data_IF_709634440263
#
_entry.id   IF_709634440263
#
_cell.length_a   1.000
_cell.length_b   1.000
_cell.length_c   1.000
_cell.angle_alpha   90.00
_cell.angle_beta   90.00
_cell.angle_gamma   90.00
#
_symmetry.space_group_name_H-M   'P 1'
#
loop_
_entity.id
_entity.type
_entity.pdbx_description
1 polymer ?
#
# COMPACT_ATOMS: atom_id res chain seq x y z
N UNK A 1 6.98 -13.71 0.83
CA UNK A 1 5.51 -14.20 1.09
C UNK A 1 4.91 -12.89 -0.51
N UNK A 2 4.06 -12.61 -0.90
CA UNK A 2 3.80 -11.80 -1.60
C UNK A 2 2.06 -11.46 -1.20
N UNK A 3 1.80 -10.41 -1.75
CA UNK A 3 0.00 -10.11 -1.75
C UNK A 3 -0.47 -9.28 -2.41
N UNK A 4 -1.71 -9.63 -2.56
CA UNK A 4 -2.68 -9.44 -3.95
C UNK A 4 -2.46 -7.87 -4.09
N UNK A 5 -2.54 -7.60 -5.56
CA UNK A 5 -2.16 -6.12 -5.73
C UNK A 5 -3.89 -5.48 -5.79
N UNK A 6 -4.73 -6.19 -5.43
CA UNK A 6 -6.16 -5.72 -5.34
C UNK A 6 -6.50 -5.41 -4.07
N UNK A 7 -6.06 -6.15 -3.29
CA UNK A 7 -5.96 -5.62 -1.50
C UNK A 7 -5.67 -4.59 -1.11
N UNK A 8 -4.16 -4.48 -1.82
CA UNK A 8 -3.57 -3.38 -0.85
C UNK A 8 -2.85 -1.84 -1.82
N UNK A 9 -3.21 -2.21 -2.96
CA UNK A 9 -2.78 -1.49 -4.14
C UNK A 9 -3.72 -0.04 -4.16
N UNK A 10 -5.13 -0.21 -3.77
CA UNK A 10 -6.00 1.11 -3.75
C UNK A 10 -5.79 1.78 -2.17
N UNK A 11 -5.23 1.46 -1.77
CA UNK A 11 -4.43 2.00 -0.10
C UNK A 11 -3.47 2.66 -0.88
N UNK A 12 -2.76 1.93 -1.78
CA UNK A 12 -1.28 2.60 -1.91
C UNK A 12 -1.70 4.01 -2.53
N UNK A 13 -1.96 3.90 -3.28
CA UNK A 13 -2.54 4.69 -4.71
C UNK A 13 -3.29 6.39 -3.24
N UNK A 14 -4.07 5.46 -3.06
CA UNK A 14 -4.78 7.17 -1.77
C UNK A 14 -3.83 7.86 -1.23
N UNK A 15 -2.66 6.78 -0.40
CA UNK A 15 -2.02 7.55 0.14
C UNK A 15 -1.02 8.35 -0.56
N UNK A 16 -0.31 7.57 -1.64
CA UNK A 16 0.72 8.70 -2.17
C UNK A 16 -0.08 9.85 -2.88
N UNK A 17 -0.96 9.81 -3.95
CA UNK A 17 -1.70 10.90 -4.36
C UNK A 17 -1.95 12.01 -3.36
N UNK A 18 -2.47 11.66 -2.12
CA UNK A 18 -2.93 12.52 -1.12
C UNK A 18 -1.51 13.35 -0.53
N UNK A 19 -0.13 12.75 -0.24
CA UNK A 19 1.07 13.02 -0.21
C UNK A 19 1.52 14.16 -1.77
N UNK A 20 1.31 13.57 -2.95
CA UNK A 20 1.96 14.17 -4.05
C UNK A 20 1.25 15.57 -4.36
N UNK A 21 -0.21 15.58 -3.92
CA UNK A 21 -0.66 16.53 -4.26
C UNK A 21 -0.95 17.76 -3.25
N UNK A 22 -0.61 16.83 -1.93
CA UNK A 22 -0.96 18.27 -0.62
C UNK A 22 -0.09 18.01 0.42
N UNK A 23 1.55 16.81 0.23
CA UNK A 23 2.03 17.29 1.82
C UNK A 23 3.25 18.38 1.10
N UNK A 24 3.99 18.71 2.04
CA UNK A 24 5.30 20.02 1.95
C UNK A 24 6.26 18.74 1.20
N UNK A 25 6.94 18.71 0.54
CA UNK A 25 8.13 18.66 -0.26
C UNK A 25 8.21 17.11 -0.13
N UNK A 26 7.03 16.32 -1.07
CA UNK A 26 6.57 14.76 -1.29
C UNK A 26 7.92 14.56 -1.67
N UNK A 27 9.03 14.91 -2.73
CA UNK A 27 9.64 14.47 -3.62
C UNK A 27 10.45 13.10 -3.16
N UNK A 28 11.41 13.34 -2.10
CA UNK A 28 11.64 12.30 -1.46
C UNK A 28 11.29 10.88 -0.99
N UNK A 29 10.19 11.11 -0.44
CA UNK A 29 9.42 10.45 0.00
C UNK A 29 8.46 9.62 -1.41
N UNK A 30 8.30 10.41 -2.21
CA UNK A 30 7.84 9.18 -3.97
C UNK A 30 8.90 8.78 -4.35
N UNK A 31 10.04 8.98 -4.28
CA UNK A 31 11.50 8.11 -5.28
C UNK A 31 11.79 7.12 -4.04
N UNK A 32 11.38 6.79 -2.73
CA UNK A 32 11.35 5.77 -1.69
C UNK A 32 10.09 4.22 -2.92
N UNK A 33 9.36 5.02 -2.75
CA UNK A 33 8.12 3.91 -3.62
C UNK A 33 8.57 2.48 -3.89
N UNK A 34 9.27 2.90 -5.13
CA UNK A 34 10.16 1.92 -6.05
C UNK A 34 10.67 0.68 -5.08
N UNK A 35 11.15 0.71 -3.67
CA UNK A 35 11.95 -0.10 -3.17
C UNK A 35 11.29 -0.61 -2.13
N UNK A 36 9.79 -0.44 -2.14
CA UNK A 36 9.33 -0.97 -0.56
C UNK A 36 7.89 -1.66 -1.10
N UNK A 37 7.31 -1.16 -1.98
CA UNK A 37 6.31 -2.21 -2.60
C UNK A 37 6.54 -3.11 -2.60
N UNK A 38 5.09 -4.26 -1.43
CA UNK A 38 5.41 -5.25 -1.13
C UNK A 38 4.88 -6.87 -2.50
N UNK A 39 5.69 -6.49 -3.41
CA UNK A 39 5.29 -6.77 -4.66
C UNK A 39 6.38 -6.77 -5.27
N UNK A 40 7.34 -7.75 -5.42
CA UNK A 40 8.60 -7.74 -6.06
C UNK A 40 8.16 -7.25 -8.09
N UNK A 41 7.49 -7.61 -8.63
CA UNK A 41 7.20 -7.19 -10.06
C UNK A 41 6.80 -5.95 -10.62
N UNK A 42 6.16 -5.21 -9.11
CA UNK A 42 5.77 -3.85 -8.90
C UNK A 42 6.82 -2.95 -9.15
N UNK A 43 7.66 -4.10 -7.41
CA UNK A 43 9.60 -2.64 -7.52
C UNK A 43 9.96 -2.92 -8.54
N UNK A 44 10.39 -3.52 -9.56
CA UNK A 44 10.83 -3.70 -11.19
C UNK A 44 10.34 -2.75 -11.92
N UNK A 45 8.73 -3.04 -12.42
CA UNK A 45 8.39 -1.75 -13.18
C UNK A 45 8.42 -0.58 -11.88
N UNK A 46 8.28 -0.23 -11.25
CA UNK A 46 7.96 1.30 -10.89
C UNK A 46 9.67 1.65 -10.69
N UNK A 47 10.35 0.74 -10.89
CA UNK A 47 12.10 1.18 -10.65
C UNK A 47 12.32 1.47 -12.05
N UNK A 48 11.77 0.95 -13.28
CA UNK A 48 12.19 1.41 -14.66
C UNK A 48 11.49 2.79 -14.80
N UNK A 49 10.02 2.81 -14.42
CA UNK A 49 9.24 3.68 -14.72
C UNK A 49 9.78 5.34 -13.72
N UNK A 50 10.26 4.81 -13.04
CA UNK A 50 11.01 5.81 -12.19
C UNK A 50 12.43 6.56 -13.18
N UNK A 51 13.13 5.21 -13.47
CA UNK A 51 14.56 5.81 -14.66
C UNK A 51 13.74 6.76 -15.53
N UNK A 52 12.77 5.94 -16.59
CA UNK A 52 12.34 6.89 -17.64
C UNK A 52 11.72 7.96 -17.72
N UNK A 53 11.20 8.46 -16.17
CA UNK A 53 10.58 9.68 -16.04
C UNK A 53 11.41 10.68 -15.90
N UNK A 54 12.39 10.23 -14.52
CA UNK A 54 13.72 10.91 -14.81
C UNK A 54 13.30 11.33 -12.83
N UNK A 55 13.86 12.41 -12.47
CA UNK A 55 13.58 13.49 -10.99
C UNK A 55 12.33 13.94 -11.42
N UNK A 56 11.46 13.41 -10.04
CA UNK A 56 10.08 14.51 -9.37
C UNK A 56 10.15 16.15 -9.35
N UNK A 57 10.08 16.83 -10.65
CA UNK A 57 10.00 18.01 -10.28
C UNK A 57 8.27 18.45 -9.75
N UNK A 58 7.47 18.05 -10.66
CA UNK A 58 5.78 18.27 -9.77
C UNK A 58 5.75 16.81 -9.56
N UNK A 59 5.40 16.57 -8.17
CA UNK A 59 4.96 15.54 -7.34
C UNK A 59 3.64 14.82 -7.97
N UNK A 60 2.71 16.14 -7.79
CA UNK A 60 1.57 15.65 -8.24
C UNK A 60 1.30 15.16 -9.98
N UNK A 61 1.87 15.82 -10.68
CA UNK A 61 2.15 15.22 -12.45
C UNK A 61 2.88 13.83 -12.15
N UNK A 62 3.83 13.89 -11.76
CA UNK A 62 4.85 12.84 -11.78
C UNK A 62 4.26 11.77 -11.00
N UNK A 63 3.43 11.54 -10.45
CA UNK A 63 2.57 10.52 -9.74
C UNK A 63 1.82 10.12 -10.13
N UNK A 64 0.55 11.40 -11.12
CA UNK A 64 -0.15 11.06 -12.03
C UNK A 64 0.53 9.94 -13.26
N UNK A 65 1.45 10.74 -13.95
CA UNK A 65 2.23 9.77 -15.03
C UNK A 65 2.55 8.66 -14.63
N UNK A 66 2.98 7.89 -13.33
CA UNK A 66 3.19 6.76 -12.88
C UNK A 66 2.52 6.05 -12.86
N UNK A 67 0.97 6.16 -11.98
CA UNK A 67 -0.08 5.83 -12.21
C UNK A 67 -0.37 5.14 -13.74
N UNK A 68 -0.42 6.38 -14.76
CA UNK A 68 -0.94 5.92 -16.14
C UNK A 68 0.23 5.17 -16.55
N UNK A 69 1.41 4.92 -16.50
CA UNK A 69 2.60 3.85 -16.58
C UNK A 69 1.84 2.50 -16.44
N UNK A 70 1.22 2.32 -15.09
CA UNK A 70 1.04 1.30 -14.45
C UNK A 70 -0.21 0.87 -14.93
N UNK A 71 -1.30 1.25 -15.10
CA UNK A 71 -2.64 1.25 -16.26
C UNK A 71 -2.41 0.60 -17.38
N UNK A 72 -1.41 1.79 -17.97
CA UNK A 72 -1.01 0.82 -19.40
C UNK A 72 -0.18 -0.42 -19.59
N UNK A 73 0.55 -0.64 -18.52
CA UNK A 73 0.85 -2.04 -18.29
C UNK A 73 0.16 -2.93 -17.63
N UNK A 74 -1.09 -2.55 -17.10
CA UNK A 74 -2.35 -3.44 -16.56
C UNK A 74 -3.10 -3.80 -17.53
N UNK A 75 -3.41 -2.80 -18.64
CA UNK A 75 -4.15 -2.85 -20.11
C UNK A 75 -3.80 -4.17 -21.09
N UNK A 76 -2.29 -4.03 -21.01
CA UNK A 76 -1.30 -4.67 -22.05
C UNK A 76 -1.80 -6.23 -21.28
N UNK A 77 -1.34 -6.36 -19.73
CA UNK A 77 -1.51 -7.85 -19.03
C UNK A 77 -2.91 -8.34 -19.25
N UNK A 78 -4.11 -7.60 -19.43
CA UNK A 78 -5.19 -8.09 -19.42
C UNK A 78 -5.81 -8.72 -20.81
N UNK A 79 -5.08 -8.65 -21.50
CA UNK A 79 -5.27 -9.18 -23.03
C UNK A 79 -4.63 -10.81 -22.69
N UNK A 80 -3.59 -10.49 -22.18
CA UNK A 80 -3.08 -12.13 -22.03
C UNK A 80 -3.75 -13.17 -20.90
N UNK A 81 -3.85 -12.13 -19.67
CA UNK A 81 -4.39 -13.19 -18.38
C UNK A 81 -5.69 -12.55 -17.46
N UNK A 82 -6.75 -13.39 -17.51
CA UNK A 82 -7.89 -13.00 -16.90
C UNK A 82 -8.12 -12.73 -15.76
N UNK A 83 -6.99 -12.86 -15.19
CA UNK A 83 -6.73 -12.76 -13.48
C UNK A 83 -6.08 -10.90 -13.72
N UNK A 84 -5.80 -10.58 -14.72
CA UNK A 84 -5.65 -8.58 -14.43
C UNK A 84 -6.69 -8.29 -15.24
N UNK A 85 -7.49 -7.46 -14.05
CA UNK A 85 -8.72 -6.67 -14.62
C UNK A 85 -8.33 -5.29 -15.22
N UNK A 86 -8.73 -5.20 -16.99
CA UNK A 86 -8.43 -3.94 -17.31
C UNK A 86 -8.95 -2.35 -16.35
N UNK A 87 -8.43 -2.30 -16.33
CA UNK A 87 -8.37 -0.55 -15.81
C UNK A 87 -9.44 0.59 -15.96
N UNK A 88 -9.87 0.32 -17.58
CA UNK A 88 -10.05 1.06 -18.30
C UNK A 88 -9.20 2.08 -18.85
N UNK A 89 -10.00 3.46 -19.32
CA UNK A 89 -9.21 4.52 -19.95
C UNK A 89 -8.76 5.32 -18.42
N UNK A 90 -7.44 6.37 -18.85
CA UNK A 90 -6.97 6.87 -17.68
C UNK A 90 -7.92 8.38 -17.93
N UNK A 91 -8.43 8.79 -16.10
CA UNK A 91 -9.16 9.89 -16.23
C UNK A 91 -7.78 10.79 -16.05
N UNK A 92 -8.46 12.10 -16.30
CA UNK A 92 -7.67 13.57 -16.48
C UNK A 92 -6.64 13.95 -15.44
N UNK A 93 -5.57 14.42 -15.82
CA UNK A 93 -4.69 14.95 -14.57
C UNK A 93 -5.98 15.80 -13.31
N UNK A 94 -7.05 16.44 -14.23
CA UNK A 94 -7.52 17.65 -13.29
C UNK A 94 -8.50 16.75 -12.04
N UNK A 95 -9.19 16.22 -12.97
CA UNK A 95 -10.43 14.58 -12.55
C UNK A 95 -9.64 14.14 -11.06
N UNK A 96 -8.34 13.30 -11.37
CA UNK A 96 -7.57 12.95 -10.28
C UNK A 96 -7.40 13.89 -9.22
N UNK A 97 -7.09 15.54 -9.54
CA UNK A 97 -6.79 16.57 -8.41
C UNK A 97 -8.19 16.75 -7.75
N UNK A 98 -8.96 17.14 -8.57
CA UNK A 98 -10.39 17.36 -7.80
C UNK A 98 -11.05 16.47 -7.07
N UNK A 99 -10.57 14.75 -7.07
CA UNK A 99 -11.06 13.74 -6.35
C UNK A 99 -9.98 13.77 -5.01
N UNK A 100 -9.08 13.94 -5.48
CA UNK A 100 -8.52 13.95 -3.85
C UNK A 100 -8.09 15.44 -3.30
N UNK A 101 -8.61 16.60 -3.53
CA UNK A 101 -8.99 17.41 -2.72
C UNK A 101 -10.20 17.84 -2.47
N UNK A 102 -11.42 16.87 -2.76
CA UNK A 102 -12.76 16.43 -2.15
C UNK A 102 -12.24 15.93 -1.26
N UNK A 103 -11.37 14.86 -0.70
CA UNK A 103 -10.52 14.09 0.18
C UNK A 103 -10.35 14.41 1.20
N UNK A 104 -9.83 15.71 0.92
CA UNK A 104 -8.87 16.91 1.59
C UNK A 104 -10.07 17.81 2.91
N UNK A 105 -11.07 17.93 1.67
CA UNK A 105 -11.95 18.84 2.24
C UNK A 105 -12.63 18.19 3.01
N UNK A 106 -13.15 16.93 3.13
CA UNK A 106 -14.07 16.27 3.80
C UNK A 106 -13.91 15.85 5.34
N UNK A 107 -12.26 15.55 5.25
CA UNK A 107 -11.60 14.94 6.24
C UNK A 107 -11.58 13.30 6.19
N UNK A 108 -10.35 12.95 6.27
CA UNK A 108 -10.75 11.21 6.38
C UNK A 108 -11.77 10.72 7.30
N UNK A 109 -12.28 9.46 6.69
CA UNK A 109 -13.11 9.33 7.50
C UNK A 109 -12.42 7.64 7.46
N UNK A 110 -11.04 7.07 7.06
CA UNK A 110 -10.33 6.13 7.07
C UNK A 110 -9.12 6.84 7.21
N UNK A 111 -8.37 5.80 7.76
CA UNK A 111 -6.41 5.58 7.71
C UNK A 111 -6.41 5.76 6.56
N UNK A 112 -5.30 7.38 5.64
CA UNK A 112 -4.58 7.16 4.88
C UNK A 112 -3.40 5.96 4.06
N UNK A 113 -3.71 4.77 3.63
CA UNK A 113 -2.67 3.70 3.45
C UNK A 113 -2.74 3.21 3.89
N UNK A 114 -4.06 2.75 5.00
CA UNK A 114 -3.83 1.47 6.00
C UNK A 114 -3.28 0.10 6.02
N UNK A 115 -4.38 -0.37 4.97
CA UNK A 115 -3.85 -2.08 4.33
C UNK A 115 -2.38 -1.88 3.21
N UNK A 116 -2.09 -1.09 3.08
CA UNK A 116 -0.73 -0.33 2.36
C UNK A 116 0.76 -0.35 3.30
N UNK A 117 0.35 -0.10 4.08
CA UNK A 117 1.41 -0.19 5.38
C UNK A 117 1.26 -1.00 6.59
N UNK A 118 0.44 -2.02 6.45
CA UNK A 118 0.34 -3.07 7.12
C UNK A 118 1.04 -4.68 6.12
N UNK A 119 1.02 -4.22 5.25
CA UNK A 119 1.43 -5.22 4.23
C UNK A 119 2.20 -5.34 4.02
N UNK A 120 3.23 -3.68 3.83
CA UNK A 120 5.06 -3.92 3.69
C UNK A 120 5.46 -4.45 4.77
N UNK A 121 5.36 -4.38 6.39
CA UNK A 121 5.25 -5.03 7.44
C UNK A 121 5.20 -6.34 7.26
N UNK A 122 4.10 -7.15 6.51
CA UNK A 122 3.70 -8.26 6.83
C UNK A 122 4.38 -9.09 5.95
N UNK A 123 5.00 -8.12 4.57
CA UNK A 123 5.48 -8.92 3.59
C UNK A 123 7.19 -8.87 4.22
N UNK A 124 7.53 -8.37 5.45
CA UNK A 124 8.70 -8.16 5.25
C UNK A 124 9.69 -9.08 6.01
N UNK A 125 11.32 -9.50 5.30
CA UNK A 125 11.57 -10.94 5.71
C UNK A 125 11.47 -12.34 5.33
N UNK A 126 10.55 -12.07 4.08
CA UNK A 126 10.22 -13.79 3.56
C UNK A 126 11.43 -13.86 2.50
N UNK A 127 12.65 -13.58 2.26
CA UNK A 127 13.72 -14.04 1.78
C UNK A 127 14.72 -14.36 3.34
N UNK A 128 15.27 -15.31 2.61
CA UNK A 128 16.35 -15.65 3.58
C UNK A 128 17.23 -14.64 4.30
N UNK A 129 16.71 -14.46 5.19
CA UNK A 129 17.96 -13.20 5.73
C UNK A 129 17.48 -11.56 5.67
N UNK A 130 17.03 -10.88 6.66
CA UNK A 130 16.73 -9.62 6.17
C UNK A 130 17.97 -8.60 5.68
N UNK A 131 18.41 -8.31 4.41
CA UNK A 131 19.51 -7.95 4.30
C UNK A 131 19.55 -6.57 4.90
N UNK A 132 20.34 -5.82 5.41
CA UNK A 132 20.51 -4.86 6.16
C UNK A 132 20.37 -3.44 5.17
N UNK A 133 20.23 -3.62 3.75
CA UNK A 133 20.27 -2.82 2.48
C UNK A 133 18.35 -2.65 2.98
N UNK A 134 18.04 -3.92 3.17
CA UNK A 134 16.49 -4.05 2.96
C UNK A 134 15.48 -3.19 3.96
N UNK A 135 16.54 -3.46 5.26
CA UNK A 135 15.98 -2.72 6.57
C UNK A 135 16.42 -1.09 6.41
N UNK A 136 17.39 -0.91 5.79
CA UNK A 136 17.45 -0.11 5.91
C UNK A 136 16.58 1.29 5.01
N UNK A 137 16.72 0.53 4.17
CA UNK A 137 14.98 1.13 2.92
C UNK A 137 14.02 1.31 3.91
N UNK A 138 13.47 -0.05 4.65
CA UNK A 138 12.56 0.62 5.65
C UNK A 138 12.03 2.01 6.33
N UNK A 139 13.35 1.80 6.91
CA UNK A 139 13.65 2.79 8.01
C UNK A 139 13.43 4.20 7.12
N UNK A 140 14.46 4.25 6.30
CA UNK A 140 14.22 5.86 5.66
C UNK A 140 12.63 5.96 4.92
N UNK A 141 12.16 4.89 4.75
CA UNK A 141 10.59 5.10 4.29
C UNK A 141 10.16 5.93 4.99
N UNK A 142 9.70 5.23 6.47
CA UNK A 142 8.77 5.44 7.49
C UNK A 142 9.54 7.18 7.96
N UNK A 143 11.35 7.68 8.16
CA UNK A 143 11.31 8.34 8.47
C UNK A 143 11.09 9.59 7.47
N UNK A 144 11.25 9.41 6.16
CA UNK A 144 10.13 10.38 4.82
C UNK A 144 8.92 10.52 5.05
N UNK A 145 7.95 9.45 5.61
CA UNK A 145 6.96 9.14 5.27
C UNK A 145 6.09 9.97 6.79
N UNK A 146 7.15 9.88 7.63
CA UNK A 146 6.59 10.88 8.84
C UNK A 146 6.89 12.16 8.84
N UNK A 147 7.67 12.86 7.86
CA UNK A 147 7.95 14.05 7.41
C UNK A 147 6.08 15.02 6.48
N UNK A 148 6.18 13.78 5.30
CA UNK A 148 4.88 14.00 4.38
C UNK A 148 3.43 13.48 4.69
N UNK A 149 2.82 12.44 5.62
CA UNK A 149 1.88 11.75 5.61
C UNK A 149 1.27 13.14 5.46
N UNK A 150 -0.23 12.84 5.16
CA UNK A 150 -1.20 13.10 4.40
C UNK A 150 -2.27 13.88 5.81
N UNK A 151 -2.28 15.14 5.75
CA UNK A 151 -3.40 15.78 6.76
C UNK A 151 -2.43 16.17 7.91
N UNK A 152 -2.38 17.47 8.38
CA UNK A 152 -0.87 17.90 9.54
C UNK A 152 -1.17 17.07 10.83
N UNK A 153 -2.82 17.01 11.51
CA UNK A 153 -2.98 16.86 12.57
C UNK A 153 -2.51 15.19 12.68
N UNK A 154 -2.73 14.00 11.63
CA UNK A 154 -2.42 12.60 11.44
C UNK A 154 -0.60 12.98 11.23
N UNK A 155 -0.35 14.01 10.42
CA UNK A 155 1.45 13.77 10.25
C UNK A 155 2.15 13.92 11.78
N UNK A 156 1.45 14.43 12.25
CA UNK A 156 2.32 14.87 13.67
C UNK A 156 1.95 13.78 14.47
N UNK A 157 0.56 12.86 14.36
CA UNK A 157 1.27 11.70 15.08
C UNK A 157 2.12 10.67 14.17
N UNK A 158 2.01 10.35 13.08
CA UNK A 158 3.22 9.74 12.70
C UNK A 158 4.38 10.45 13.09
N UNK A 159 4.66 11.29 12.82
CA UNK A 159 6.10 12.12 13.26
C UNK A 159 6.74 11.86 14.87
N UNK A 160 5.09 11.86 15.15
CA UNK A 160 5.96 11.87 17.32
C UNK A 160 5.92 10.28 17.85
N UNK A 161 5.06 9.58 16.56
CA UNK A 161 5.47 8.26 16.88
C UNK A 161 6.62 7.17 16.45
N UNK A 162 7.28 7.86 15.40
CA UNK A 162 7.94 7.36 14.45
C UNK A 162 9.70 8.19 15.31
N UNK A 163 9.49 8.92 16.10
CA UNK A 163 10.59 9.83 16.90
C UNK A 163 10.53 9.08 18.32
N UNK A 164 9.38 8.56 18.31
CA UNK A 164 9.24 8.36 19.97
C UNK A 164 9.56 6.35 20.11
N UNK A 165 9.54 6.08 19.07
CA UNK A 165 9.47 4.64 18.49
C UNK A 165 10.16 4.45 17.47
N UNK A 166 11.19 4.29 17.05
CA UNK A 166 12.18 3.93 16.07
C UNK A 166 11.58 2.24 15.38
N UNK A 167 11.46 2.42 13.78
CA UNK A 167 10.76 1.35 13.28
C UNK A 167 11.56 -0.23 13.31
N UNK A 168 10.93 -0.93 13.87
CA UNK A 168 11.53 -2.17 14.48
C UNK A 168 11.73 -3.17 13.65
N UNK A 169 12.82 -2.99 12.11
CA UNK A 169 12.49 -3.82 11.14
C UNK A 169 12.82 -4.81 10.77
N UNK A 170 13.89 -5.42 12.15
CA UNK A 170 14.86 -6.18 12.31
C UNK A 170 13.92 -7.93 12.32
N UNK A 171 12.80 -7.67 12.71
CA UNK A 171 11.83 -8.79 12.50
C UNK A 171 10.48 -9.15 12.08
N UNK A 172 10.00 -9.62 11.44
CA UNK A 172 8.75 -9.45 10.46
C UNK A 172 7.36 -9.16 11.97
N UNK A 173 7.28 -10.41 12.95
CA UNK A 173 6.39 -10.12 13.66
C UNK A 173 6.63 -8.42 14.77
N UNK A 174 7.75 -8.55 15.21
CA UNK A 174 7.62 -6.97 15.54
C UNK A 174 7.26 -5.89 15.10
N UNK A 175 7.98 -5.55 13.93
CA UNK A 175 7.27 -4.85 12.89
C UNK A 175 5.56 -5.27 12.45
N UNK A 176 5.46 -5.86 12.07
CA UNK A 176 4.17 -5.72 12.75
C UNK A 176 3.26 -5.49 13.04
N UNK A 177 3.22 -5.70 14.68
CA UNK A 177 2.90 -5.08 15.67
C UNK A 177 3.68 -3.36 16.14
N UNK A 178 4.88 -3.02 15.27
CA UNK A 178 5.19 -1.60 15.69
C UNK A 178 3.97 -0.50 14.46
N UNK A 179 3.61 -1.34 13.46
CA UNK A 179 2.60 -0.84 12.39
C UNK A 179 1.50 -0.77 12.93
N UNK A 180 0.94 -1.76 13.16
CA UNK A 180 -0.35 -1.79 13.96
C UNK A 180 -0.78 -0.56 15.15
N UNK A 181 0.32 -0.50 15.96
CA UNK A 181 0.45 0.57 17.32
C UNK A 181 -0.05 1.68 16.51
N UNK A 182 0.97 2.23 15.65
CA UNK A 182 0.42 3.27 14.51
C UNK A 182 -0.40 3.79 14.01
N UNK A 183 -1.01 2.42 13.32
CA UNK A 183 -2.48 2.30 12.75
C UNK A 183 -3.44 2.46 13.88
N UNK A 184 -3.56 2.30 14.96
CA UNK A 184 -4.05 2.45 16.22
C UNK A 184 -4.33 3.80 16.46
N UNK A 185 -3.28 4.32 16.71
CA UNK A 185 -3.28 5.87 16.88
C UNK A 185 -3.35 6.86 15.85
N UNK A 186 -3.79 6.32 14.76
CA UNK A 186 -4.41 7.31 13.24
C UNK A 186 -5.79 6.71 13.28
N UNK A 187 -6.27 5.62 13.65
CA UNK A 187 -7.89 4.94 13.85
C UNK A 187 -8.61 5.72 14.66
N UNK A 188 -8.34 5.47 16.22
CA UNK A 188 -8.49 6.61 17.11
C UNK A 188 -8.91 8.09 16.76
N UNK A 189 -7.73 8.69 15.89
CA UNK A 189 -7.61 10.17 15.52
C UNK A 189 -9.34 10.62 14.37
N UNK A 190 -9.03 9.88 13.40
CA UNK A 190 -9.97 9.49 12.15
C UNK A 190 -11.32 8.92 12.34
N UNK A 191 -11.55 8.29 13.77
CA UNK A 191 -12.76 7.76 14.45
C UNK A 191 -12.97 6.78 13.61
N UNK A 192 -12.41 5.92 12.49
CA UNK A 192 -12.38 4.79 12.12
C UNK A 192 -12.05 3.15 12.82
N UNK A 193 -12.95 2.39 13.22
CA UNK A 193 -12.75 1.03 14.08
C UNK A 193 -11.41 0.18 13.35
N UNK A 194 -10.51 -0.07 13.99
CA UNK A 194 -9.84 -1.20 13.71
C UNK A 194 -9.58 -2.52 14.56
N UNK A 195 -10.13 -3.69 13.92
CA UNK A 195 -10.11 -5.08 14.28
C UNK A 195 -8.67 -5.29 15.67
N UNK A 196 -8.43 -6.32 16.53
CA UNK A 196 -7.82 -6.19 17.30
C UNK A 196 -6.41 -6.89 16.25
N UNK A 197 -5.40 -6.87 16.74
CA UNK A 197 -3.90 -7.07 15.79
C UNK A 197 -3.96 -8.22 15.04
N UNK A 198 -4.94 -9.61 16.38
CA UNK A 198 -4.97 -10.75 16.02
C UNK A 198 -5.97 -10.63 14.42
N UNK A 199 -7.11 -10.23 14.62
CA UNK A 199 -8.14 -10.03 13.48
C UNK A 199 -7.85 -9.97 12.16
N UNK A 200 -6.80 -8.50 12.42
CA UNK A 200 -6.33 -7.37 11.09
C UNK A 200 -5.25 -8.34 10.63
N UNK A 201 -4.28 -8.53 11.04
CA UNK A 201 -3.30 -9.99 10.75
C UNK A 201 -3.42 -10.87 9.74
N UNK A 202 -4.94 -11.57 9.91
CA UNK A 202 -5.73 -13.06 9.94
C UNK A 202 -6.59 -11.79 8.50
N UNK A 203 -6.48 -10.89 8.43
CA UNK A 203 -7.77 -10.43 7.57
C UNK A 203 -6.67 -10.31 6.58
N UNK A 204 -5.96 -9.23 6.59
CA UNK A 204 -4.52 -9.30 5.79
C UNK A 204 -3.79 -10.75 4.85
N UNK A 205 -3.40 -11.62 5.96
CA UNK A 205 -3.33 -12.78 5.43
C UNK A 205 -3.93 -13.77 4.69
N UNK A 206 -4.97 -13.54 4.29
CA UNK A 206 -6.09 -13.95 3.75
C UNK A 206 -5.94 -13.41 2.07
N UNK A 207 -5.31 -12.24 2.20
CA UNK A 207 -4.60 -11.71 0.48
C UNK A 207 -3.46 -11.94 0.00
N UNK A 208 -2.62 -13.33 0.45
CA UNK A 208 -1.44 -13.45 0.40
C UNK A 208 -1.26 -14.31 -0.84
N UNK A 209 -0.63 -13.75 -1.88
CA UNK A 209 -0.80 -14.30 -3.25
C UNK A 209 0.47 -15.18 -3.65
N UNK A 210 1.30 -15.49 -2.23
CA UNK A 210 2.36 -16.57 -3.03
C UNK A 210 3.74 -16.24 -3.77
N UNK A 211 3.40 -15.08 -4.77
CA UNK A 211 4.28 -14.32 -5.78
C UNK A 211 5.86 -14.91 -5.59
N UNK A 212 6.08 -14.67 -4.03
CA UNK A 212 7.83 -14.52 -4.38
C UNK A 212 7.91 -16.32 -3.59
N UNK A 213 7.53 -17.17 -3.86
CA UNK A 213 7.73 -18.58 -4.00
C UNK A 213 8.46 -18.64 -4.53
N UNK A 214 9.63 -19.78 -5.15
CA UNK A 214 10.29 -20.28 -6.64
C UNK A 214 9.28 -21.32 -7.33
N UNK A 215 8.50 -21.46 -6.58
CA UNK A 215 7.42 -22.14 -7.78
C UNK A 215 5.95 -21.60 -8.24
N UNK A 216 6.11 -20.32 -7.88
CA UNK A 216 5.50 -19.73 -8.57
C UNK A 216 5.24 -18.85 -9.80
N UNK A 217 4.82 -19.61 -10.51
CA UNK A 217 4.49 -19.40 -12.33
C UNK A 217 3.54 -17.98 -12.60
N UNK A 218 3.33 -17.18 -11.79
CA UNK A 218 2.52 -16.04 -12.22
C UNK A 218 3.13 -14.94 -12.95
N UNK A 219 3.11 -14.15 -13.41
CA UNK A 219 3.41 -12.59 -13.91
C UNK A 219 3.09 -11.10 -13.15
N UNK A 220 2.29 -11.66 -12.57
CA UNK A 220 1.92 -10.55 -11.10
C UNK A 220 1.18 -10.99 -9.99
N UNK A 221 1.31 -10.32 -8.61
CA UNK A 221 1.40 -10.72 -7.41
C UNK A 221 -0.15 -10.86 -7.23
N UNK A 222 -0.93 -11.52 -7.81
CA UNK A 222 -2.27 -11.51 -7.80
C UNK A 222 -2.78 -12.79 -7.47
N UNK A 223 -3.94 -13.42 -6.80
CA UNK A 223 -4.17 -14.70 -6.17
C UNK A 223 -4.64 -15.45 -8.00
N UNK A 224 -4.53 -16.63 -8.27
CA UNK A 224 -5.01 -17.39 -9.44
C UNK A 224 -5.87 -18.09 -8.86
N UNK A 225 -7.26 -17.62 -9.58
CA UNK A 225 -8.50 -18.14 -8.93
C UNK A 225 -9.66 -17.26 -8.05
N UNK A 226 -10.28 -16.93 -8.80
CA UNK A 226 -11.43 -16.10 -8.24
C UNK A 226 -11.94 -16.67 -6.81
N UNK A 227 -12.46 -15.99 -5.68
CA UNK A 227 -12.69 -16.20 -4.17
C UNK A 227 -13.45 -17.66 -4.44
N UNK A 228 -12.57 -18.26 -4.09
CA UNK A 228 -12.98 -19.97 -3.77
C UNK A 228 -12.62 -20.41 -2.39
N UNK A 229 -13.58 -20.14 -1.38
CA UNK A 229 -13.41 -20.36 -0.15
C UNK A 229 -12.72 -22.17 -0.09
N UNK A 230 -11.84 -22.39 0.35
CA UNK A 230 -11.43 -23.67 1.00
C UNK A 230 -12.62 -23.99 2.02
N UNK A 231 -13.30 -24.29 2.30
CA UNK A 231 -14.54 -24.85 3.22
C UNK A 231 -13.24 -25.57 4.42
N UNK A 232 -12.70 -24.60 5.41
CA UNK A 232 -12.51 -25.19 6.87
C UNK A 232 -13.55 -25.56 7.05
N UNK A 233 -13.85 -26.58 7.30
CA UNK A 233 -15.02 -27.54 8.25
C UNK A 233 -15.17 -27.30 9.43
N UNK A 234 -15.06 -25.78 9.89
CA UNK A 234 -15.40 -25.65 11.73
C UNK A 234 -15.11 -24.27 12.03
N UNK A 235 -15.95 -23.38 11.32
CA UNK A 235 -16.36 -22.09 11.50
C UNK A 235 -18.04 -22.26 11.73
N UNK A 236 -18.44 -22.03 12.77
CA UNK A 236 -20.00 -21.75 12.81
C UNK A 236 -20.05 -20.41 12.23
N UNK A 237 -21.56 -20.05 11.59
CA UNK A 237 -22.13 -19.03 10.95
C UNK A 237 -21.85 -17.53 11.78
N UNK A 238 -21.14 -16.88 11.56
CA UNK A 238 -21.58 -15.05 11.94
C UNK A 238 -21.90 -14.38 10.55
N UNK A 239 -22.82 -13.77 11.06
CA UNK A 239 -23.47 -13.17 9.79
C UNK A 239 -22.52 -11.85 8.70
N UNK A 240 -22.88 -12.33 7.47
CA UNK A 240 -22.74 -11.44 6.64
C UNK A 240 -23.33 -10.14 6.54
N UNK A 241 -22.20 -8.98 6.80
CA UNK A 241 -22.33 -7.86 6.60
C UNK A 241 -22.32 -7.29 5.25
N UNK A 242 -22.65 -7.40 4.27
CA UNK A 242 -22.34 -6.77 2.71
C UNK A 242 -21.66 -5.57 2.24
N UNK A 243 -20.86 -5.32 2.11
CA UNK A 243 -20.38 -4.35 1.59
C UNK A 243 -20.05 -4.37 0.17
N UNK A 244 -21.66 -3.83 -0.71
CA UNK A 244 -21.30 -3.42 -1.01
C UNK A 244 -21.41 -1.54 -1.62
N UNK A 245 -20.67 -1.18 -2.36
CA UNK A 245 -19.89 0.33 -2.93
C UNK A 245 -19.06 1.11 -2.26
N UNK A 246 -17.99 1.20 -2.78
CA UNK A 246 -17.26 2.78 -3.16
C UNK A 246 -16.46 2.22 -4.15
N UNK A 247 -17.04 2.72 -5.21
CA UNK A 247 -15.80 2.77 -6.63
C UNK A 247 -15.31 3.77 -6.15
#
# INVERSE_FOLDING_TARGET
>A
MGYDTRFWGPSAWQLFHLIAFFSPNPQEFLMTIKDILPCKYCRASTAEFTSDMGPCKDPGRWLYDMHNMVNGKLRKQAQDDPVVINPGPDPSFEEIRMRYEAIVQSKPTAVPGRDFLFVIASNHGDADVPDEYVQTLHRVFWKRLAQVYPFEDLRAIVKSYVDKHPPRVENRSVYMRWVYGLLVKLSKKVKAPIHNYNGYAQHVAYYKSGCQKKTYKGKTCRRLGGGGYTKNRNHKKTRRVSHRNLL
#
